data_IF_333382284677
#
_entry.id   IF_333382284677
#
_cell.length_a   1.000
_cell.length_b   1.000
_cell.length_c   1.000
_cell.angle_alpha   90.00
_cell.angle_beta   90.00
_cell.angle_gamma   90.00
#
_symmetry.space_group_name_H-M   'P 1'
#
loop_
_entity.id
_entity.type
_entity.pdbx_description
1 polymer ?
#
# COMPACT_ATOMS: atom_id res chain seq x y z
N UNK A 1 27.36 -14.67 20.84
CA UNK A 1 26.65 -13.56 20.32
C UNK A 1 25.22 -12.97 21.25
N UNK A 2 25.94 -11.53 21.43
CA UNK A 2 24.35 -10.99 22.24
C UNK A 2 23.18 -11.28 21.21
N UNK A 3 22.29 -11.63 21.62
CA UNK A 3 21.06 -11.79 20.90
C UNK A 3 20.65 -10.38 20.31
N UNK A 4 19.98 -10.12 18.97
CA UNK A 4 19.92 -9.15 18.20
C UNK A 4 18.65 -8.57 18.45
N UNK A 5 18.28 -7.77 19.25
CA UNK A 5 16.54 -7.31 19.22
C UNK A 5 16.06 -6.90 17.70
N UNK A 6 14.84 -6.76 17.83
CA UNK A 6 13.73 -6.21 16.68
C UNK A 6 14.59 -4.90 16.17
N UNK A 7 14.52 -3.86 17.11
CA UNK A 7 14.69 -2.23 16.67
C UNK A 7 15.97 -2.18 16.31
N UNK A 8 17.05 -3.58 16.35
CA UNK A 8 18.04 -3.42 15.73
C UNK A 8 18.77 -4.54 14.41
N UNK A 9 17.76 -5.02 14.03
CA UNK A 9 17.08 -6.22 12.81
C UNK A 9 16.18 -5.88 11.88
N UNK A 10 15.57 -4.60 12.60
CA UNK A 10 14.29 -4.13 11.51
C UNK A 10 13.67 -4.70 10.88
N UNK A 11 12.44 -4.55 10.77
CA UNK A 11 11.18 -5.23 9.69
C UNK A 11 11.20 -6.63 8.50
N UNK A 12 12.47 -5.78 7.91
CA UNK A 12 13.23 -6.71 6.67
C UNK A 12 13.41 -8.14 7.48
N UNK A 13 14.57 -7.55 8.09
CA UNK A 13 15.12 -9.21 8.61
C UNK A 13 14.36 -9.84 9.74
N UNK A 14 13.39 -9.31 9.84
CA UNK A 14 12.29 -10.44 10.75
C UNK A 14 11.30 -11.28 9.87
N UNK A 15 10.87 -10.35 8.67
CA UNK A 15 10.17 -11.48 7.68
C UNK A 15 11.23 -12.44 7.20
N UNK A 16 12.61 -12.14 7.07
CA UNK A 16 13.45 -13.04 6.56
C UNK A 16 13.68 -13.93 7.73
N UNK A 17 14.06 -13.55 8.94
CA UNK A 17 14.08 -14.68 9.68
C UNK A 17 12.15 -15.61 9.82
N UNK A 18 11.41 -15.24 9.59
CA UNK A 18 9.87 -15.84 9.83
C UNK A 18 9.98 -16.69 8.44
N UNK A 19 10.32 -15.97 7.15
CA UNK A 19 10.32 -17.12 6.37
C UNK A 19 11.63 -18.12 6.02
N UNK A 20 12.58 -17.75 6.77
CA UNK A 20 13.69 -19.38 6.90
C UNK A 20 12.47 -19.97 8.13
N UNK A 21 12.36 -19.81 9.05
CA UNK A 21 11.58 -20.70 10.31
C UNK A 21 10.63 -21.17 9.48
N UNK A 22 9.91 -20.99 8.75
CA UNK A 22 8.70 -21.44 8.29
C UNK A 22 8.82 -22.75 7.17
N UNK A 23 10.02 -22.08 6.22
CA UNK A 23 10.55 -23.11 5.40
C UNK A 23 10.08 -22.83 3.88
N UNK A 24 9.83 -24.37 2.89
CA UNK A 24 9.65 -24.36 1.79
C UNK A 24 7.78 -24.33 1.67
N UNK A 25 6.99 -23.56 1.21
CA UNK A 25 5.73 -23.85 1.68
C UNK A 25 5.39 -24.34 -0.30
N UNK A 26 4.28 -25.06 -0.08
CA UNK A 26 3.36 -25.67 -1.58
C UNK A 26 2.23 -24.51 -1.76
N UNK A 27 2.30 -23.30 -1.43
CA UNK A 27 1.15 -22.60 -2.33
C UNK A 27 1.50 -21.51 -3.45
N UNK A 28 0.71 -21.25 -4.66
CA UNK A 28 0.84 -21.07 -5.44
C UNK A 28 1.64 -19.87 -5.64
N UNK A 29 1.14 -19.01 -4.60
CA UNK A 29 1.95 -17.62 -4.31
C UNK A 29 3.03 -17.73 -3.15
N UNK A 30 4.22 -17.76 -3.09
CA UNK A 30 5.51 -18.21 -2.71
C UNK A 30 5.09 -16.74 -1.39
N UNK A 31 5.94 -16.88 -0.16
CA UNK A 31 5.61 -15.68 0.58
C UNK A 31 6.38 -14.54 0.54
N UNK A 32 6.34 -13.20 0.87
CA UNK A 32 6.73 -12.24 0.28
C UNK A 32 5.58 -11.29 -0.76
N UNK A 33 4.57 -11.68 -1.16
CA UNK A 33 3.25 -10.88 -1.77
C UNK A 33 2.44 -10.37 -1.08
N UNK A 34 2.11 -9.56 -1.87
CA UNK A 34 0.57 -8.73 -0.70
C UNK A 34 -0.38 -9.79 0.32
N UNK A 35 -0.75 -10.78 -0.91
CA UNK A 35 -1.47 -11.49 -0.04
C UNK A 35 -0.58 -12.93 -0.43
N UNK A 36 -1.46 -13.79 0.38
CA UNK A 36 -1.49 -15.28 0.39
C UNK A 36 -2.33 -16.07 0.08
N UNK A 37 -2.05 -16.95 -1.23
CA UNK A 37 -2.68 -17.93 -1.71
C UNK A 37 -2.62 -19.46 -1.53
N UNK A 38 -3.58 -19.94 -1.59
CA UNK A 38 -4.14 -21.57 -0.78
C UNK A 38 -5.10 -22.26 -2.27
N UNK A 39 -4.91 -23.36 -2.42
CA UNK A 39 -5.70 -23.79 -3.77
C UNK A 39 -6.82 -24.63 -2.64
N UNK A 40 -7.69 -24.41 -2.70
CA UNK A 40 -9.15 -24.91 -2.42
C UNK A 40 -9.57 -25.78 -3.16
N UNK A 41 -9.40 -26.77 -3.57
CA UNK A 41 -10.10 -27.69 -5.07
C UNK A 41 -10.14 -27.12 -5.94
N UNK A 42 -8.89 -26.23 -6.81
CA UNK A 42 -9.09 -25.76 -7.99
C UNK A 42 -9.68 -24.15 -7.92
N UNK A 43 -9.65 -23.08 -7.06
CA UNK A 43 -10.05 -22.47 -6.55
C UNK A 43 -9.33 -21.45 -5.83
N UNK A 44 -8.58 -20.40 -6.43
CA UNK A 44 -7.59 -20.13 -5.49
C UNK A 44 -8.30 -19.02 -4.17
N UNK A 45 -8.05 -19.80 -3.17
CA UNK A 45 -8.69 -18.85 -1.84
C UNK A 45 -7.33 -17.80 -1.53
N UNK A 46 -8.01 -17.05 -1.40
CA UNK A 46 -7.27 -15.24 -1.61
C UNK A 46 -7.06 -15.28 0.16
N UNK A 47 -5.82 -15.30 1.04
CA UNK A 47 -6.09 -14.63 2.41
C UNK A 47 -5.06 -13.13 2.15
N UNK A 48 -5.81 -12.46 3.26
CA UNK A 48 -4.53 -11.33 3.45
C UNK A 48 -5.10 -10.98 5.21
N UNK A 49 -3.70 -9.99 5.51
CA UNK A 49 -3.67 -9.68 7.01
C UNK A 49 -2.99 -8.41 7.35
N UNK A 50 -2.89 -7.58 7.92
CA UNK A 50 -2.23 -6.28 8.51
C UNK A 50 -2.48 -6.03 9.34
N UNK A 51 -2.07 -5.16 10.38
CA UNK A 51 -1.83 -4.79 11.63
C UNK A 51 -1.69 -3.46 11.82
N UNK A 52 -2.57 -2.52 12.16
CA UNK A 52 -2.60 -1.41 12.96
C UNK A 52 -2.55 -1.04 14.44
N UNK A 53 -1.11 -0.48 14.60
CA UNK A 53 -1.07 -0.25 15.86
C UNK A 53 -0.94 1.23 16.22
N UNK A 54 -1.47 1.74 17.58
CA UNK A 54 -1.74 2.92 17.67
C UNK A 54 -0.77 4.03 17.61
N UNK A 55 0.42 3.61 18.49
CA UNK A 55 1.70 4.24 18.14
C UNK A 55 2.82 4.31 17.42
N UNK A 56 2.16 3.80 15.78
CA UNK A 56 2.98 3.65 15.15
C UNK A 56 2.04 4.54 13.69
N UNK A 57 0.69 4.15 13.13
CA UNK A 57 0.25 4.60 12.27
C UNK A 57 -1.45 4.74 12.78
N UNK A 58 -1.35 5.61 13.71
CA UNK A 58 -2.58 6.64 14.35
C UNK A 58 -1.86 7.87 14.71
N UNK A 59 -2.00 8.74 13.63
CA UNK A 59 -1.72 10.08 14.11
C UNK A 59 -2.98 10.61 15.09
N UNK A 60 -2.64 11.18 16.19
CA UNK A 60 -3.51 12.07 16.82
C UNK A 60 -4.69 12.60 17.42
N UNK A 61 -4.58 13.14 15.52
CA UNK A 61 -5.79 14.11 15.09
C UNK A 61 -7.03 12.64 14.45
N UNK A 62 -6.08 11.86 14.02
CA UNK A 62 -7.10 10.35 13.55
C UNK A 62 -8.34 10.31 14.56
N UNK A 63 -10.13 10.00 14.10
CA UNK A 63 -10.88 9.67 15.03
C UNK A 63 -11.09 8.49 15.19
N UNK A 64 -11.66 7.45 16.15
CA UNK A 64 -11.67 6.10 16.23
C UNK A 64 -12.31 5.76 14.81
N UNK A 65 -13.17 6.26 14.74
CA UNK A 65 -14.40 5.72 13.19
C UNK A 65 -13.01 6.05 11.78
N UNK A 66 -12.37 6.72 11.91
CA UNK A 66 -11.31 6.75 10.92
C UNK A 66 -9.96 5.42 11.10
N UNK A 67 -9.68 5.40 12.09
CA UNK A 67 -8.89 4.23 12.71
C UNK A 67 -9.26 2.95 12.54
N UNK A 68 -10.56 2.43 12.64
CA UNK A 68 -11.30 1.47 12.00
C UNK A 68 -11.59 1.71 10.24
N UNK A 69 -12.14 2.20 9.53
CA UNK A 69 -11.92 2.70 8.30
C UNK A 69 -10.13 2.59 7.79
N UNK A 70 -9.18 3.04 8.17
CA UNK A 70 -7.66 2.87 7.80
C UNK A 70 -7.74 1.29 7.90
N UNK A 71 -8.01 0.96 8.69
CA UNK A 71 -7.18 -0.70 9.14
C UNK A 71 -7.76 -1.69 7.95
N UNK A 72 -9.09 -1.29 7.50
CA UNK A 72 -9.79 -2.41 6.35
C UNK A 72 -8.97 -1.71 5.33
N UNK A 73 -9.08 -0.64 5.18
CA UNK A 73 -8.13 0.25 4.02
C UNK A 73 -6.96 -0.55 3.42
N UNK A 74 -6.12 -0.41 4.80
CA UNK A 74 -4.66 -1.31 4.92
C UNK A 74 -4.79 -2.43 3.92
N UNK A 75 -5.98 -3.39 4.42
CA UNK A 75 -5.91 -4.80 3.67
C UNK A 75 -6.29 -5.02 2.19
N UNK A 76 -7.45 -3.92 1.93
CA UNK A 76 -8.32 -3.69 0.91
C UNK A 76 -7.07 -3.50 0.07
N UNK A 77 -6.13 -2.38 -0.13
CA UNK A 77 -4.96 -1.93 -1.18
C UNK A 77 -4.29 -3.41 -1.23
N UNK A 78 -4.05 -3.89 -0.56
CA UNK A 78 -3.13 -5.35 -1.10
C UNK A 78 -3.90 -6.09 -1.88
N UNK A 79 -4.92 -6.60 -1.46
CA UNK A 79 -6.23 -7.27 -2.68
C UNK A 79 -6.17 -6.83 -3.72
N UNK A 80 -6.66 -5.27 -3.87
CA UNK A 80 -6.40 -4.69 -4.98
C UNK A 80 -5.53 -4.93 -6.13
N UNK A 81 -4.39 -4.35 -5.49
CA UNK A 81 -3.25 -4.85 -6.09
C UNK A 81 -3.09 -6.39 -6.42
N UNK A 82 -4.05 -6.91 -6.16
CA UNK A 82 -3.71 -8.61 -6.68
C UNK A 82 -5.05 -8.62 -7.65
N UNK A 83 -5.86 -7.66 -7.62
CA UNK A 83 -7.45 -7.66 -8.57
C UNK A 83 -8.03 -8.27 -7.93
N UNK A 84 -8.08 -8.81 -6.68
CA UNK A 84 -9.05 -9.68 -6.05
C UNK A 84 -10.06 -8.91 -5.09
N UNK A 85 -11.12 -9.31 -5.15
CA UNK A 85 -12.53 -8.51 -4.35
C UNK A 85 -12.41 -9.39 -3.16
N UNK A 86 -12.49 -8.37 -1.76
CA UNK A 86 -12.84 -9.43 -0.84
C UNK A 86 -14.08 -9.65 -0.69
N UNK A 87 -14.58 -11.31 -0.43
CA UNK A 87 -15.26 -11.61 0.20
C UNK A 87 -16.32 -11.69 1.80
N UNK A 88 -15.43 -11.58 2.40
CA UNK A 88 -15.39 -11.03 4.03
C UNK A 88 -14.22 -10.70 4.90
N UNK A 89 -14.54 -9.84 5.51
CA UNK A 89 -13.37 -9.52 6.70
C UNK A 89 -13.39 -10.18 8.45
N UNK A 90 -12.39 -10.60 9.11
CA UNK A 90 -13.11 -10.13 10.74
C UNK A 90 -11.49 -9.44 11.23
N UNK A 91 -11.94 -9.23 12.61
CA UNK A 91 -11.18 -8.40 13.05
C UNK A 91 -10.62 -9.05 14.47
N UNK A 92 -9.35 -8.88 14.60
CA UNK A 92 -8.71 -9.00 16.16
C UNK A 92 -8.28 -7.68 16.57
N UNK A 93 -8.66 -7.51 17.84
CA UNK A 93 -8.90 -6.01 18.46
C UNK A 93 -7.79 -6.33 19.73
N UNK A 94 -6.91 -5.55 20.23
CA UNK A 94 -6.32 -5.33 21.44
C UNK A 94 -6.87 -3.79 21.64
N UNK A 95 -7.37 -3.63 23.46
CA UNK A 95 -7.43 -2.36 23.63
C UNK A 95 -7.10 -2.33 24.94
N UNK A 96 -6.68 -0.84 25.54
CA UNK A 96 -6.48 -0.70 26.40
C UNK A 96 -7.72 -0.41 27.32
N UNK A 97 -7.39 -0.75 28.81
CA UNK A 97 -8.40 -0.96 29.52
C UNK A 97 -8.85 0.30 29.93
N UNK A 98 -8.62 1.36 29.85
CA UNK A 98 -9.48 2.51 29.57
C UNK A 98 -9.96 3.53 28.45
N UNK A 99 -9.90 2.25 27.44
CA UNK A 99 -10.63 2.56 25.97
C UNK A 99 -11.93 2.87 26.09
N UNK A 100 -12.61 3.92 25.86
CA UNK A 100 -13.96 4.35 26.11
C UNK A 100 -14.89 3.42 24.94
N UNK A 101 -15.87 3.06 25.38
CA UNK A 101 -16.95 1.77 24.76
C UNK A 101 -17.46 2.28 23.70
N UNK A 102 -17.76 3.82 23.52
CA UNK A 102 -18.19 4.94 22.80
C UNK A 102 -17.58 4.80 21.28
N UNK A 103 -15.79 4.95 21.76
CA UNK A 103 -15.06 5.38 20.92
C UNK A 103 -14.65 3.78 20.41
N UNK A 104 -14.70 2.54 21.24
CA UNK A 104 -14.84 1.23 20.90
C UNK A 104 -16.08 1.15 19.29
N UNK A 105 -16.93 1.80 19.88
CA UNK A 105 -18.12 1.69 18.79
C UNK A 105 -18.18 2.28 17.53
N UNK A 106 -17.51 3.36 17.74
CA UNK A 106 -17.18 4.60 16.81
C UNK A 106 -16.07 3.62 15.70
N UNK A 107 -14.91 2.54 15.94
CA UNK A 107 -13.45 2.58 15.74
C UNK A 107 -14.46 1.15 14.23
N UNK A 108 -15.25 0.07 15.63
CA UNK A 108 -15.97 -1.16 14.50
C UNK A 108 -16.87 -0.06 13.70
N UNK A 109 -18.05 0.59 13.68
CA UNK A 109 -18.37 1.35 12.73
C UNK A 109 -17.59 1.75 11.60
N UNK A 110 -16.59 2.29 11.73
CA UNK A 110 -15.06 3.18 10.41
C UNK A 110 -15.04 1.41 9.61
N UNK A 111 -14.89 0.61 10.88
CA UNK A 111 -14.50 -0.79 9.82
C UNK A 111 -15.59 -1.49 9.13
N UNK A 112 -16.65 -1.38 9.73
CA UNK A 112 -18.04 -1.98 8.77
C UNK A 112 -18.35 -1.07 7.45
N UNK A 113 -17.98 0.45 7.75
CA UNK A 113 -18.37 1.37 6.90
C UNK A 113 -17.84 1.20 5.16
N UNK A 114 -16.20 1.41 5.79
CA UNK A 114 -15.23 0.55 4.60
C UNK A 114 -15.43 -0.99 4.10
N UNK A 115 -15.53 -1.69 4.93
CA UNK A 115 -15.93 -3.54 4.36
C UNK A 115 -17.56 -2.93 3.33
N UNK A 116 -18.43 -2.33 3.60
CA UNK A 116 -19.27 -1.89 2.97
C UNK A 116 -19.00 -1.45 1.19
N UNK A 117 -18.19 0.13 1.46
CA UNK A 117 -17.62 0.24 0.58
C UNK A 117 -17.15 -0.37 -0.64
N UNK A 118 -16.46 -1.33 -0.21
CA UNK A 118 -15.51 -2.12 -0.97
C UNK A 118 -16.65 -3.76 -1.38
N UNK A 119 -17.61 -3.30 -0.85
CA UNK A 119 -18.58 -4.61 -1.01
C UNK A 119 -18.72 -6.15 -0.63
N UNK A 120 -17.92 -6.14 0.82
CA UNK A 120 -17.90 -7.01 1.60
C UNK A 120 -18.33 -6.93 3.29
N UNK A 121 -18.46 -7.86 4.30
CA UNK A 121 -18.95 -7.94 5.66
C UNK A 121 -17.98 -7.93 6.44
N UNK A 122 -18.06 -7.83 8.06
CA UNK A 122 -17.07 -7.89 8.59
C UNK A 122 -17.87 -8.83 9.33
N UNK A 123 -17.58 -10.44 9.45
CA UNK A 123 -18.55 -11.27 9.73
C UNK A 123 -17.85 -12.43 11.14
N UNK A 124 -16.97 -11.83 11.81
CA UNK A 124 -16.59 -12.09 13.01
C UNK A 124 -15.11 -11.18 13.35
N UNK A 125 -14.63 -11.95 14.85
CA UNK A 125 -13.14 -11.58 14.99
C UNK A 125 -12.80 -11.72 16.70
N UNK A 126 -11.96 -11.48 17.37
CA UNK A 126 -11.99 -11.68 18.61
C UNK A 126 -11.43 -9.94 19.35
N UNK A 127 -11.69 -10.09 20.77
CA UNK A 127 -11.30 -8.66 21.06
C UNK A 127 -10.40 -8.99 22.80
N UNK A 128 -9.18 -8.09 23.19
CA UNK A 128 -8.51 -8.63 24.07
C UNK A 128 -8.10 -7.40 24.51
N UNK A 129 -7.30 -7.83 25.91
CA UNK A 129 -6.78 -6.45 26.64
C UNK A 129 -5.51 -6.34 26.28
N UNK A 130 -5.12 -4.98 25.85
CA UNK A 130 -3.75 -4.63 25.09
C UNK A 130 -3.37 -3.17 25.80
N UNK A 131 -2.05 -3.32 26.16
CA UNK A 131 -1.35 -1.89 26.56
C UNK A 131 -1.65 -0.59 25.75
N UNK A 132 -1.99 -0.56 24.18
CA UNK A 132 -2.16 0.39 23.30
C UNK A 132 -3.33 -0.62 22.32
N UNK A 133 -4.05 0.54 21.26
CA UNK A 133 -5.04 0.05 20.95
C UNK A 133 -4.55 -0.53 19.72
N UNK A 134 -4.56 -2.08 18.86
CA UNK A 134 -3.97 -2.56 18.41
C UNK A 134 -5.41 -3.34 17.30
N UNK A 135 -5.22 -3.12 15.99
CA UNK A 135 -6.32 -3.34 15.31
C UNK A 135 -5.74 -4.38 13.83
N UNK A 136 -5.76 -5.87 14.12
CA UNK A 136 -5.57 -6.74 13.25
C UNK A 136 -6.71 -6.77 11.89
N UNK A 137 -6.70 -6.59 10.75
CA UNK A 137 -7.23 -7.12 10.00
C UNK A 137 -7.36 -8.57 8.83
N UNK A 138 -8.11 -9.39 9.59
CA UNK A 138 -8.07 -10.20 7.92
C UNK A 138 -8.95 -10.69 7.08
N UNK A 139 -8.95 -10.50 6.08
CA UNK A 139 -9.48 -10.69 4.43
C UNK A 139 -9.37 -11.88 3.82
N UNK A 140 -10.52 -12.45 3.67
CA UNK A 140 -10.46 -13.71 2.53
C UNK A 140 -11.04 -13.71 0.73
N UNK A 141 -10.49 -13.57 -0.03
CA UNK A 141 -11.38 -13.34 -0.89
C UNK A 141 -11.24 -14.96 -2.17
N UNK A 142 -11.20 -14.86 -3.22
CA UNK A 142 -11.60 -15.93 -4.27
C UNK A 142 -10.94 -15.60 -5.22
N UNK A 143 -10.02 -15.85 -6.21
CA UNK A 143 -9.53 -15.45 -7.73
C UNK A 143 -9.43 -16.67 -8.20
N UNK A 144 -10.00 -16.51 -9.94
CA UNK A 144 -9.18 -17.59 -10.75
C UNK A 144 -7.15 -17.14 -11.21
N UNK A 145 -7.78 -15.83 -11.21
CA UNK A 145 -6.40 -14.90 -11.62
C UNK A 145 -5.81 -14.47 -10.48
N UNK A 146 -4.53 -14.20 -10.19
CA UNK A 146 -4.05 -13.08 -9.37
C UNK A 146 -2.52 -12.41 -9.98
N UNK A 147 -2.73 -11.07 -9.97
CA UNK A 147 -1.32 -10.25 -10.39
C UNK A 147 -0.08 -10.14 -9.60
N UNK A 148 0.88 -11.12 -9.54
CA UNK A 148 1.73 -10.97 -8.37
C UNK A 148 2.74 -10.04 -8.34
N UNK A 149 3.49 -9.93 -7.97
CA UNK A 149 4.65 -8.54 -7.77
C UNK A 149 5.69 -9.31 -8.92
N UNK A 150 5.71 -10.63 -9.15
CA UNK A 150 6.84 -10.73 -10.25
C UNK A 150 5.64 -10.67 -11.83
N UNK A 151 6.36 -10.94 -12.62
CA UNK A 151 6.11 -10.95 -14.19
C UNK A 151 6.37 -10.00 -15.01
N UNK A 152 6.66 -8.75 -14.34
CA UNK A 152 7.16 -7.89 -15.11
C UNK A 152 7.99 -7.96 -16.23
N UNK A 153 8.66 -8.16 -17.08
CA UNK A 153 8.99 -7.47 -18.71
C UNK A 153 9.94 -6.79 -19.03
N UNK A 154 10.86 -6.77 -19.18
CA UNK A 154 12.03 -5.63 -20.26
C UNK A 154 10.82 -5.03 -21.16
N UNK A 155 10.35 -3.61 -21.43
CA UNK A 155 9.79 -3.26 -22.08
C UNK A 155 8.47 -2.96 -21.78
N UNK A 156 7.91 -3.38 -20.54
CA UNK A 156 6.72 -3.18 -20.06
C UNK A 156 6.27 -1.81 -19.03
N UNK A 157 5.30 -0.70 -19.59
CA UNK A 157 4.95 0.42 -19.42
C UNK A 157 4.36 0.14 -17.83
N UNK A 158 5.69 0.83 -16.74
CA UNK A 158 5.20 1.16 -15.42
C UNK A 158 4.48 2.37 -15.67
N UNK A 159 3.54 2.11 -14.90
CA UNK A 159 2.20 2.82 -14.22
C UNK A 159 1.40 2.87 -12.89
N UNK A 160 1.00 4.17 -12.91
CA UNK A 160 0.17 4.06 -10.93
C UNK A 160 -1.16 4.45 -11.75
N UNK A 161 -2.02 4.26 -10.29
CA UNK A 161 -3.12 4.48 -10.43
C UNK A 161 -3.95 6.20 -9.73
N UNK A 162 -2.55 6.85 -9.80
CA UNK A 162 -3.18 8.44 -9.39
C UNK A 162 -1.62 8.70 -8.44
N UNK A 163 -1.74 10.03 -7.84
CA UNK A 163 -0.13 10.82 -8.03
C UNK A 163 -0.09 10.14 -6.62
N UNK A 164 1.46 11.20 -6.25
CA UNK A 164 1.94 10.72 -4.60
C UNK A 164 2.00 11.68 -4.07
N UNK A 165 2.86 11.88 -2.76
CA UNK A 165 3.53 12.91 -2.02
C UNK A 165 1.63 13.33 -1.14
N UNK A 166 0.65 13.20 -1.44
CA UNK A 166 -0.09 13.60 -0.54
C UNK A 166 -0.16 13.49 1.09
N UNK A 167 -0.47 12.21 0.84
CA UNK A 167 -0.58 11.64 2.41
C UNK A 167 0.63 11.51 2.77
N UNK A 168 1.82 11.78 2.12
CA UNK A 168 3.66 12.30 3.06
C UNK A 168 3.62 13.66 3.64
N UNK A 169 2.84 14.43 2.78
CA UNK A 169 3.20 15.65 3.10
C UNK A 169 1.87 15.77 4.06
N UNK A 170 0.70 15.28 4.27
CA UNK A 170 -0.26 15.45 5.47
C UNK A 170 0.03 14.53 6.45
N UNK A 171 1.22 13.75 6.69
CA UNK A 171 1.44 13.58 7.63
C UNK A 171 2.63 14.20 8.43
N UNK A 172 3.40 14.90 7.42
CA UNK A 172 4.41 16.09 7.84
C UNK A 172 3.90 17.20 8.74
N UNK A 173 2.61 17.29 7.95
CA UNK A 173 1.30 18.56 8.19
C UNK A 173 0.71 18.16 9.84
N UNK A 174 0.60 16.67 10.03
CA UNK A 174 -0.37 16.45 11.31
C UNK A 174 0.78 16.46 12.51
N UNK A 175 1.75 16.10 11.82
CA UNK A 175 2.56 15.20 12.98
C UNK A 175 4.01 16.48 13.43
N UNK A 176 4.63 17.12 12.25
CA UNK A 176 5.26 18.20 12.52
C UNK A 176 5.35 19.61 12.64
N UNK A 177 3.51 19.60 12.35
CA UNK A 177 3.25 20.80 12.45
C UNK A 177 3.38 22.03 11.58
N UNK A 178 3.93 21.54 10.19
CA UNK A 178 4.28 22.04 8.76
C UNK A 178 3.22 22.92 8.20
N UNK A 179 2.93 23.93 7.93
CA UNK A 179 2.15 24.97 7.73
C UNK A 179 1.81 24.24 6.18
N UNK A 180 1.00 24.27 5.89
CA UNK A 180 -0.46 23.91 4.83
C UNK A 180 -1.10 25.30 4.27
N UNK A 181 -1.19 25.48 3.16
CA UNK A 181 -2.10 26.59 2.49
C UNK A 181 -3.42 26.11 2.92
N UNK A 182 -4.42 26.91 2.91
CA UNK A 182 -5.60 26.90 3.25
C UNK A 182 -6.61 26.11 2.49
N UNK A 183 -6.38 26.07 1.43
CA UNK A 183 -7.05 25.54 -0.20
C UNK A 183 -6.64 24.01 -0.54
N UNK A 184 -4.93 23.63 0.10
CA UNK A 184 -4.75 22.17 -0.23
C UNK A 184 -4.67 21.77 1.06
N UNK A 185 -5.10 22.25 2.00
CA UNK A 185 -5.05 21.36 3.57
C UNK A 185 -6.13 20.15 3.94
N UNK A 186 -7.01 20.16 3.17
CA UNK A 186 -7.97 19.04 2.99
C UNK A 186 -7.67 18.04 2.13
N UNK A 187 -6.86 18.20 1.00
CA UNK A 187 -6.34 17.15 -0.25
C UNK A 187 -5.17 16.41 1.08
N UNK A 188 -4.13 17.09 1.67
CA UNK A 188 -3.54 16.59 2.20
C UNK A 188 -3.55 15.61 3.49
N UNK A 189 -4.63 16.65 4.21
CA UNK A 189 -5.14 16.10 5.49
C UNK A 189 -5.93 14.18 5.36
N UNK A 190 -6.71 14.42 4.21
CA UNK A 190 -7.82 13.41 3.85
C UNK A 190 -7.56 11.80 3.53
N UNK A 191 -6.37 11.47 2.58
CA UNK A 191 -5.68 10.70 2.18
C UNK A 191 -5.10 9.69 3.29
N UNK A 192 -4.69 10.96 4.32
CA UNK A 192 -4.01 10.18 5.68
C UNK A 192 -4.89 9.77 6.59
N UNK A 193 -5.81 10.48 7.00
CA UNK A 193 -7.12 10.42 8.17
C UNK A 193 -8.08 9.48 7.36
N UNK A 194 -8.32 9.33 5.83
CA UNK A 194 -9.33 8.78 5.64
C UNK A 194 -8.90 8.48 3.84
N UNK A 195 -8.25 7.17 3.90
CA UNK A 195 -7.27 6.48 2.95
C UNK A 195 -8.33 5.91 1.77
N UNK A 196 -7.90 5.69 0.80
CA UNK A 196 -8.84 4.99 -0.22
C UNK A 196 -8.17 3.95 -0.91
N UNK A 197 -8.55 2.63 -0.68
CA UNK A 197 -7.86 0.92 -2.02
C UNK A 197 -8.38 1.57 -3.18
N UNK A 198 -7.16 1.24 -4.09
CA UNK A 198 -7.91 1.46 -5.70
C UNK A 198 -8.31 -0.06 -6.38
N UNK A 199 -9.59 0.02 -5.04
CA UNK A 199 -10.48 -1.87 -5.44
C UNK A 199 -10.81 -1.83 -7.02
N UNK A 200 -11.42 -1.02 -7.39
CA UNK A 200 -11.95 -1.10 -8.69
C UNK A 200 -11.10 -0.69 -9.48
N UNK A 201 -10.15 0.26 -9.84
CA UNK A 201 -8.98 -0.01 -10.94
C UNK A 201 -8.28 -1.32 -10.70
N UNK A 202 -7.67 -2.00 -9.38
CA UNK A 202 -7.41 -3.06 -9.32
C UNK A 202 -7.82 -4.38 -10.09
N UNK A 203 -9.44 -4.01 -9.46
CA UNK A 203 -10.21 -4.96 -10.66
C UNK A 203 -9.95 -5.15 -12.10
N UNK A 204 -9.93 -3.62 -12.49
CA UNK A 204 -10.01 -3.60 -13.91
C UNK A 204 -8.72 -3.89 -14.70
N UNK A 205 -7.65 -3.85 -13.53
CA UNK A 205 -6.04 -3.65 -14.30
C UNK A 205 -5.86 -5.52 -14.06
N UNK A 206 -6.09 -6.15 -13.52
CA UNK A 206 -6.12 -7.21 -13.74
C UNK A 206 -6.11 -8.32 -14.72
N UNK A 207 -6.54 -8.26 -15.50
CA UNK A 207 -6.83 -8.90 -16.73
C UNK A 207 -5.62 -8.62 -17.55
N UNK A 208 -5.03 -7.28 -17.68
CA UNK A 208 -4.00 -6.54 -18.55
C UNK A 208 -2.41 -6.09 -17.49
N UNK A 209 -2.51 -6.50 -16.15
CA UNK A 209 -1.25 -6.08 -15.58
C UNK A 209 0.07 -7.32 -15.82
N UNK A 210 1.05 -7.39 -16.02
CA UNK A 210 1.83 -8.60 -16.04
C UNK A 210 2.31 -8.40 -14.62
N UNK A 211 2.53 -7.53 -13.97
CA UNK A 211 3.17 -7.21 -12.07
C UNK A 211 1.91 -6.04 -11.73
N UNK A 212 2.24 -6.15 -10.51
CA UNK A 212 1.43 -5.20 -9.70
C UNK A 212 2.13 -5.36 -8.35
N UNK A 213 1.87 -4.08 -7.51
CA UNK A 213 2.23 -3.86 -6.05
C UNK A 213 1.29 -3.00 -5.28
N UNK A 214 0.87 -2.45 -4.56
CA UNK A 214 0.27 -1.22 -3.55
C UNK A 214 1.21 -0.82 -2.39
N UNK A 215 0.92 0.68 -3.00
CA UNK A 215 2.38 1.77 -2.20
C UNK A 215 2.08 2.07 -0.72
N UNK A 216 2.05 1.37 -0.10
CA UNK A 216 2.11 1.64 1.72
C UNK A 216 3.22 2.16 1.94
N UNK A 217 4.64 2.05 1.36
CA UNK A 217 5.59 2.09 1.57
C UNK A 217 6.26 3.22 1.16
N UNK A 218 5.79 3.70 0.05
CA UNK A 218 6.65 4.72 -1.09
C UNK A 218 6.45 4.31 -2.71
N UNK A 219 6.45 4.74 -3.12
CA UNK A 219 6.77 4.51 -4.62
C UNK A 219 8.47 4.06 -5.11
N UNK A 220 9.13 4.80 -4.29
CA UNK A 220 10.81 3.86 -4.64
C UNK A 220 10.73 2.81 -4.59
N UNK A 221 9.95 2.16 -2.97
CA UNK A 221 10.00 1.00 -2.45
C UNK A 221 9.37 0.11 -3.33
N UNK A 222 8.23 0.04 -3.93
CA UNK A 222 7.11 -0.18 -4.94
C UNK A 222 8.15 -0.36 -6.04
N UNK A 223 8.67 -0.28 -6.51
CA UNK A 223 9.33 0.00 -7.72
C UNK A 223 10.65 -0.60 -7.56
N UNK A 224 11.37 -0.79 -6.70
CA UNK A 224 12.02 -2.20 -6.23
C UNK A 224 11.87 -3.19 -5.68
N UNK A 225 10.65 -3.25 -4.91
CA UNK A 225 9.86 -4.81 -5.08
C UNK A 225 9.79 -5.30 -6.64
N UNK A 226 8.94 -4.69 -7.18
CA UNK A 226 8.33 -5.24 -8.25
C UNK A 226 10.08 -5.71 -9.39
N UNK A 227 11.00 -4.68 -9.17
CA UNK A 227 12.45 -4.54 -9.30
C UNK A 227 12.86 -6.11 -9.49
N UNK A 228 13.03 -6.61 -8.20
CA UNK A 228 13.44 -7.41 -7.20
C UNK A 228 12.79 -8.47 -7.88
N UNK A 229 11.32 -8.75 -7.80
CA UNK A 229 10.17 -10.18 -7.87
C UNK A 229 10.53 -10.21 -9.61
N UNK A 230 11.07 -9.43 -10.24
CA UNK A 230 10.74 -9.82 -11.81
C UNK A 230 12.09 -9.67 -12.30
N UNK A 231 12.79 -9.41 -11.28
CA UNK A 231 14.27 -9.79 -12.56
C UNK A 231 14.69 -8.72 -13.39
N UNK A 232 13.63 -7.44 -13.20
CA UNK A 232 14.39 -6.78 -14.05
C UNK A 232 14.83 -5.02 -13.51
N UNK A 233 15.33 -4.34 -14.16
CA UNK A 233 15.17 -3.07 -13.74
C UNK A 233 13.91 -1.54 -14.02
N UNK A 234 14.07 -0.40 -13.58
CA UNK A 234 12.92 0.45 -14.06
C UNK A 234 13.84 1.64 -14.24
N UNK A 235 13.33 2.25 -15.81
CA UNK A 235 13.20 3.76 -16.13
C UNK A 235 12.16 4.58 -15.45
N UNK A 236 12.27 5.67 -14.53
CA UNK A 236 11.06 6.18 -14.39
C UNK A 236 11.39 7.78 -15.16
N UNK A 237 10.30 8.14 -15.79
CA UNK A 237 10.54 9.32 -17.23
C UNK A 237 9.50 10.38 -16.09
N UNK A 238 8.47 9.64 -15.46
CA UNK A 238 7.81 10.93 -15.03
C UNK A 238 8.02 10.43 -13.92
N UNK A 239 7.78 11.12 -12.44
CA UNK A 239 7.23 11.11 -10.74
C UNK A 239 6.07 11.74 -10.86
N UNK A 240 5.04 11.24 -10.79
CA UNK A 240 3.71 11.77 -10.37
C UNK A 240 3.25 12.40 -9.43
N UNK A 241 3.68 13.17 -8.98
CA UNK A 241 3.57 14.50 -7.56
C UNK A 241 2.32 14.91 -7.91
N UNK A 242 1.91 14.89 -7.03
CA UNK A 242 0.37 15.70 -6.53
C UNK A 242 1.00 17.24 -6.49
N UNK A 243 -0.32 18.08 -7.34
CA UNK A 243 0.25 19.79 -7.18
C UNK A 243 -0.07 19.91 -5.94
N UNK A 244 -0.75 19.76 -5.05
CA UNK A 244 -1.09 20.09 -3.80
C UNK A 244 0.58 19.85 -2.42
N UNK A 245 0.62 18.50 -2.79
CA UNK A 245 1.90 18.10 -2.29
C UNK A 245 3.46 19.15 -2.78
N UNK A 246 3.63 19.52 -3.94
CA UNK A 246 4.43 20.01 -4.87
C UNK A 246 4.18 21.37 -3.78
N UNK A 247 3.33 22.10 -3.78
CA UNK A 247 3.12 23.23 -2.96
C UNK A 247 3.68 22.98 -1.75
N UNK A 248 2.95 22.32 -0.87
CA UNK A 248 3.29 22.16 0.35
C UNK A 248 4.93 22.08 0.71
N UNK A 249 5.65 21.29 -0.09
CA UNK A 249 7.13 21.07 -0.34
C UNK A 249 7.91 22.39 -0.84
N UNK A 250 7.34 23.48 -1.51
CA UNK A 250 7.75 24.10 -1.81
C UNK A 250 7.55 25.41 -0.79
N UNK A 251 6.60 25.60 -0.26
CA UNK A 251 6.35 26.76 1.02
C UNK A 251 7.03 26.25 2.10
N UNK A 252 7.44 24.40 2.46
CA UNK A 252 8.27 24.63 3.77
C UNK A 252 9.74 24.16 3.30
N UNK A 253 10.19 24.06 2.31
CA UNK A 253 11.10 23.92 1.52
C UNK A 253 11.98 22.73 1.51
N UNK A 254 11.16 22.05 1.59
CA UNK A 254 11.15 20.29 1.34
C UNK A 254 11.16 20.14 -0.42
N UNK A 255 11.62 18.81 -0.68
CA UNK A 255 11.86 17.86 -2.04
C UNK A 255 10.38 17.37 -2.06
N UNK A 256 9.79 18.33 -3.48
CA UNK A 256 8.46 17.12 -3.58
C UNK A 256 9.18 15.74 -4.07
N UNK A 257 9.98 15.62 -4.58
CA UNK A 257 10.46 14.03 -5.26
C UNK A 257 10.14 13.58 -4.03
N UNK A 258 11.11 13.74 -2.75
CA UNK A 258 11.38 12.89 -1.56
C UNK A 258 9.81 12.51 -0.99
N UNK A 259 8.86 13.40 -1.17
CA UNK A 259 7.72 13.49 -0.72
C UNK A 259 6.64 12.42 -1.76
N UNK A 260 6.93 12.35 -2.59
CA UNK A 260 6.64 11.35 -3.70
C UNK A 260 7.32 10.11 -3.81
N UNK A 261 8.25 9.77 -3.70
CA UNK A 261 9.06 8.61 -3.99
C UNK A 261 9.17 7.83 -2.83
N UNK A 262 9.51 8.54 -1.61
CA UNK A 262 9.88 8.02 -0.42
C UNK A 262 8.62 8.24 0.80
N UNK A 263 7.93 8.69 0.48
CA UNK A 263 6.52 9.00 1.77
C UNK A 263 5.45 7.57 1.34
N UNK A 264 5.33 7.18 2.79
CA UNK A 264 4.05 6.07 2.82
C UNK A 264 2.54 6.00 2.72
N UNK A 265 1.99 5.55 2.75
CA UNK A 265 0.86 5.73 3.09
C UNK A 265 -0.13 5.83 1.53
N UNK A 266 0.36 5.63 0.71
CA UNK A 266 -0.69 6.93 -0.80
C UNK A 266 -1.32 5.69 -1.03
N UNK A 267 -1.48 4.31 -0.62
CA UNK A 267 -2.71 3.27 -1.14
C UNK A 267 -2.77 3.08 -2.74
N UNK A 268 -2.13 3.82 -3.82
CA UNK A 268 -1.84 3.78 -5.29
C UNK A 268 -1.38 1.96 -5.64
N UNK A 269 -1.94 1.84 -6.13
CA UNK A 269 -1.15 0.75 -7.34
C UNK A 269 0.11 1.28 -7.84
N UNK A 270 1.25 0.16 -7.95
CA UNK A 270 1.97 0.54 -8.87
C UNK A 270 2.07 -1.23 -9.95
N UNK A 271 1.76 -0.71 -11.13
CA UNK A 271 1.66 -1.71 -12.00
C UNK A 271 2.54 -1.81 -13.40
N UNK A 272 2.73 -3.12 -13.94
CA UNK A 272 3.42 -3.10 -14.77
C UNK A 272 2.17 -3.17 -16.09
N UNK A 273 2.72 -3.10 -17.54
CA UNK A 273 1.83 -3.37 -18.41
C UNK A 273 2.19 -3.71 -19.85
N UNK A 274 1.57 -4.61 -20.77
CA UNK A 274 2.52 -5.02 -21.79
C UNK A 274 2.22 -3.68 -22.55
N UNK A 275 3.00 -2.98 -23.36
CA UNK A 275 2.81 -2.26 -24.37
C UNK A 275 1.67 -2.01 -25.12
N UNK A 276 1.16 -3.67 -26.03
CA UNK A 276 -0.13 -3.45 -26.49
C UNK A 276 -1.35 -3.80 -25.82
N UNK A 277 -1.18 -3.83 -24.78
CA UNK A 277 -2.39 -3.96 -23.87
C UNK A 277 -2.92 -2.64 -22.91
N UNK A 278 -1.99 -1.61 -23.04
CA UNK A 278 -1.84 -0.21 -23.08
C UNK A 278 -3.18 0.20 -22.72
N UNK A 279 -3.48 0.65 -24.07
CA UNK A 279 -4.92 1.68 -24.18
C UNK A 279 -6.14 0.76 -23.41
N UNK A 280 -6.19 -0.41 -23.76
CA UNK A 280 -7.01 -1.11 -23.12
C UNK A 280 -7.57 -1.32 -21.58
N UNK A 281 -5.84 -1.42 -20.83
CA UNK A 281 -5.93 -1.16 -19.63
C UNK A 281 -6.76 0.59 -18.94
N UNK A 282 -5.75 1.34 -19.61
CA UNK A 282 -6.09 2.36 -19.35
C UNK A 282 -7.89 2.77 -19.56
N UNK A 283 -8.30 2.46 -20.74
CA UNK A 283 -9.69 2.34 -20.98
C UNK A 283 -10.53 1.88 -20.13
N UNK A 284 -9.94 0.59 -19.41
CA UNK A 284 -10.64 -0.18 -18.22
C UNK A 284 -10.68 0.47 -17.04
N UNK A 285 -9.98 1.25 -16.68
CA UNK A 285 -9.38 1.93 -15.44
C UNK A 285 -10.24 3.19 -15.52
N UNK A 286 -10.57 4.18 -16.46
CA UNK A 286 -11.21 5.51 -16.77
C UNK A 286 -12.87 4.49 -16.97
N UNK A 287 -13.02 3.57 -17.07
CA UNK A 287 -14.57 3.00 -16.92
C UNK A 287 -14.51 2.66 -15.59
N UNK A 288 -13.63 2.10 -14.58
CA UNK A 288 -14.12 2.13 -13.36
C UNK A 288 -13.72 3.47 -12.51
N UNK A 289 -13.81 4.79 -13.18
CA UNK A 289 -13.90 5.92 -12.57
C UNK A 289 -12.29 6.45 -12.11
N UNK A 290 -11.15 5.48 -12.44
CA UNK A 290 -9.77 5.87 -11.92
C UNK A 290 -9.40 6.24 -13.13
N UNK A 291 -7.49 6.67 -12.95
CA UNK A 291 -7.15 6.84 -13.93
C UNK A 291 -5.85 5.85 -13.71
N UNK A 292 -4.70 5.96 -14.70
CA UNK A 292 -4.14 5.48 -14.80
C UNK A 292 -2.87 6.23 -15.84
N UNK A 293 -1.76 6.56 -14.72
CA UNK A 293 -0.60 7.83 -15.12
C UNK A 293 0.88 6.22 -15.67
N UNK A 294 1.20 6.86 -16.77
CA UNK A 294 2.21 6.37 -17.38
C UNK A 294 3.75 7.31 -16.18
N UNK A 295 4.46 6.00 -15.70
CA UNK A 295 6.00 6.38 -15.13
C UNK A 295 6.79 6.37 -15.65
N UNK A 296 7.18 5.34 -16.54
CA UNK A 296 8.28 4.56 -16.89
C UNK A 296 8.31 3.41 -18.00
N UNK A 297 9.21 2.47 -18.01
CA UNK A 297 9.42 0.89 -18.58
C UNK A 297 10.25 0.44 -17.83
N UNK A 298 9.80 -0.56 -18.00
CA UNK A 298 10.63 -1.89 -17.18
C UNK A 298 12.08 -1.81 -18.41
N UNK A 299 13.47 -2.35 -17.79
CA UNK A 299 14.52 -2.17 -18.17
C UNK A 299 15.33 -3.64 -18.26
N UNK A 300 16.29 -4.29 -18.97
CA UNK A 300 16.70 -5.40 -18.79
C UNK A 300 18.19 -5.16 -17.58
N UNK A 301 18.41 -3.73 -17.71
CA UNK A 301 19.52 -3.53 -16.48
C UNK A 301 19.25 -3.47 -15.40
N UNK A 302 19.25 -3.92 -14.37
CA UNK A 302 18.77 -4.34 -13.01
C UNK A 302 18.95 -3.73 -12.45
N UNK A 303 19.12 -1.94 -12.70
CA UNK A 303 18.78 -0.44 -12.14
C UNK A 303 17.27 -0.01 -12.01
N UNK A 304 17.03 0.89 -10.70
CA UNK A 304 16.03 1.70 -10.94
C UNK A 304 16.16 2.77 -10.83
N UNK A 305 16.44 3.83 -11.84
CA UNK A 305 16.86 5.11 -12.57
C UNK A 305 15.61 5.85 -12.73
N UNK A 306 15.90 7.24 -11.96
CA UNK A 306 14.30 8.81 -12.41
C UNK A 306 15.11 9.23 -13.32
N UNK A 307 14.80 9.59 -14.30
CA UNK A 307 15.11 11.13 -14.73
C UNK A 307 14.39 12.36 -14.79
N UNK A 308 15.91 13.02 -13.83
CA UNK A 308 15.33 14.44 -13.35
C UNK A 308 16.00 15.13 -13.95
N UNK A 309 15.50 16.31 -14.67
CA UNK A 309 16.40 17.19 -15.33
C UNK A 309 17.12 16.91 -16.52
N UNK A 310 16.69 15.95 -17.04
CA UNK A 310 17.50 15.17 -18.27
C UNK A 310 18.17 14.20 -17.56
N UNK A 311 18.63 13.88 -16.74
CA UNK A 311 19.96 13.31 -16.24
C UNK A 311 19.33 12.27 -15.20
N UNK A 312 19.88 10.83 -15.69
CA UNK A 312 19.50 9.57 -15.16
C UNK A 312 20.39 9.31 -13.20
N UNK A 313 19.33 9.11 -12.60
CA UNK A 313 19.72 9.82 -11.27
C UNK A 313 19.47 8.23 -10.64
N UNK A 314 19.83 7.57 -10.07
CA UNK A 314 19.34 6.20 -9.18
C UNK A 314 18.66 6.48 -8.00
N UNK A 315 17.51 5.90 -8.03
CA UNK A 315 16.42 5.70 -7.09
C UNK A 315 16.88 4.56 -5.71
N UNK A 316 16.80 5.09 -4.72
CA UNK A 316 17.59 4.57 -3.32
C UNK A 316 16.25 3.33 -3.01
N UNK A 317 16.36 2.37 -2.55
CA UNK A 317 15.82 0.99 -2.27
C UNK A 317 15.33 1.37 -0.59
N UNK A 318 14.59 3.00 -0.33
CA UNK A 318 14.20 2.81 0.93
C UNK A 318 12.42 3.73 0.46
N UNK A 319 12.05 3.62 1.86
CA UNK A 319 10.89 3.45 1.82
C UNK A 319 10.28 4.00 3.62
N UNK A 320 9.30 3.95 4.24
CA UNK A 320 8.79 3.79 5.44
C UNK A 320 9.18 2.38 5.69
N UNK A 321 9.66 2.02 6.92
CA UNK A 321 10.28 0.58 7.66
C UNK A 321 10.08 0.86 9.44
N UNK A 322 9.47 -0.15 9.36
CA UNK A 322 8.85 0.04 11.41
C UNK A 322 10.17 -0.53 12.00
N UNK A 323 10.37 0.14 13.00
CA UNK A 323 11.74 0.04 14.09
C UNK A 323 12.99 0.77 13.47
N UNK A 324 13.05 1.44 11.77
CA UNK A 324 14.10 1.94 12.46
C UNK A 324 14.12 3.70 11.92
N UNK A 325 12.79 3.91 12.54
CA UNK A 325 12.35 5.61 12.62
C UNK A 325 13.32 6.11 14.05
#
# INVERSE_FOLDING_TARGET
MLAMLASEAGERKLIEAAVEAIGRISAPLQIGDDVAVVDAGGIGLVLKTDMLVASTDVPPQMAPWQVGWKAVVMNVSDMAAKGVKPAAGVLAIGVPGDYRLEDFKLLIKGASDAAREYGFEIVGGDTNACRELVVAVALAGVAKRIVPRSGAKPGDILATTGYFGLASAGLKHLLEGLPARPGDREALVKPVLEPKARLREGLALAPYASASIDSSDGLAWSVHELAKASGVGFRIEHIPIAPEAASFAEDNSLSPLDLALYGGEEYELVVTIPPESWSAAAKAVEEAGGRLIRVGVATREKHVVAVVDGREVEVEPRGYEHFLT
#
